data_IF_020035252014
#
_entry.id   IF_020035252014
#
_cell.length_a   1.000
_cell.length_b   1.000
_cell.length_c   1.000
_cell.angle_alpha   90.00
_cell.angle_beta   90.00
_cell.angle_gamma   90.00
#
_symmetry.space_group_name_H-M   'P 1'
#
loop_
_entity.id
_entity.type
_entity.pdbx_description
1 polymer ?
#
# COMPACT_ATOMS: atom_id res chain seq x y z
N UNK A 1 -8.28 -16.78 -24.24
CA UNK A 1 -9.31 -16.35 -23.59
C UNK A 1 -8.65 -15.31 -22.57
N UNK A 2 -8.92 -14.15 -22.03
CA UNK A 2 -8.71 -13.33 -21.26
C UNK A 2 -9.65 -13.47 -20.38
N UNK A 3 -9.54 -14.04 -18.56
CA UNK A 3 -9.66 -13.89 -17.39
C UNK A 3 -9.93 -12.62 -16.65
N UNK A 4 -11.19 -12.12 -16.75
CA UNK A 4 -11.22 -10.48 -15.99
C UNK A 4 -11.85 -10.71 -14.64
N UNK A 5 -11.70 -9.97 -13.37
CA UNK A 5 -11.79 -10.30 -12.65
C UNK A 5 -12.12 -8.75 -11.74
N UNK A 6 -13.36 -8.57 -11.28
CA UNK A 6 -12.54 -7.16 -10.09
C UNK A 6 -12.77 -7.94 -8.30
N UNK A 7 -11.83 -6.98 -7.46
CA UNK A 7 -11.76 -7.76 -6.06
C UNK A 7 -12.89 -6.46 -4.88
N UNK A 8 -13.58 -6.81 -4.43
CA UNK A 8 -14.04 -6.26 -3.38
C UNK A 8 -14.26 -6.55 -2.12
N UNK A 9 -14.24 -6.02 -0.81
CA UNK A 9 -14.55 -6.27 0.14
C UNK A 9 -15.46 -7.37 0.64
N UNK A 10 -15.54 -8.63 1.33
CA UNK A 10 -16.51 -9.28 1.40
C UNK A 10 -17.48 -9.38 2.33
N UNK A 11 -17.87 -7.74 2.00
CA UNK A 11 -19.28 -7.45 2.23
C UNK A 11 -20.41 -7.65 1.51
N UNK A 12 -21.59 -8.09 1.43
CA UNK A 12 -22.69 -7.94 0.25
C UNK A 12 -22.76 -6.47 -0.31
N UNK A 13 -22.36 -5.48 0.30
CA UNK A 13 -22.78 -3.64 0.06
C UNK A 13 -21.54 -3.52 -0.78
N UNK A 14 -20.40 -4.18 -0.50
CA UNK A 14 -18.86 -3.91 -1.46
C UNK A 14 -19.45 -4.54 -2.90
N UNK A 15 -20.12 -5.61 -3.03
CA UNK A 15 -19.84 -6.77 -4.00
C UNK A 15 -20.93 -6.08 -4.67
N UNK A 16 -21.88 -5.54 -4.59
CA UNK A 16 -23.62 -4.86 -4.61
C UNK A 16 -22.92 -3.54 -5.78
N UNK A 17 -21.83 -3.11 -5.34
CA UNK A 17 -21.10 -1.86 -6.01
C UNK A 17 -20.19 -2.12 -7.12
N UNK A 18 -19.10 -2.73 -6.38
CA UNK A 18 -18.00 -3.27 -7.69
C UNK A 18 -18.48 -4.54 -8.49
N UNK A 19 -19.16 -5.62 -8.29
CA UNK A 19 -19.58 -6.68 -9.17
C UNK A 19 -20.07 -6.19 -10.43
N UNK A 20 -19.47 -5.96 -11.38
CA UNK A 20 -19.97 -6.18 -12.57
C UNK A 20 -20.73 -7.09 -13.38
N UNK A 21 -22.00 -7.51 -13.63
CA UNK A 21 -23.47 -8.37 -13.84
C UNK A 21 -23.04 -8.98 -14.83
N UNK A 22 -23.15 -9.96 -15.07
CA UNK A 22 -22.60 -11.57 -15.97
C UNK A 22 -22.03 -12.57 -15.65
N UNK A 23 -21.56 -12.93 -16.77
CA UNK A 23 -20.67 -14.18 -16.56
C UNK A 23 -19.41 -14.24 -17.20
N UNK A 24 -18.65 -12.82 -17.39
CA UNK A 24 -17.71 -12.41 -18.51
C UNK A 24 -16.59 -11.97 -17.03
N UNK A 25 -16.81 -11.54 -16.31
CA UNK A 25 -16.10 -10.93 -14.88
C UNK A 25 -16.44 -11.52 -14.05
N UNK A 26 -15.59 -12.20 -13.37
CA UNK A 26 -15.47 -12.97 -12.00
C UNK A 26 -15.39 -11.95 -10.62
N UNK A 27 -16.19 -12.08 -10.19
CA UNK A 27 -16.32 -10.99 -8.50
C UNK A 27 -15.10 -12.11 -7.54
N UNK A 28 -14.33 -10.99 -7.54
CA UNK A 28 -13.24 -11.93 -6.49
C UNK A 28 -13.36 -11.00 -4.93
N UNK A 29 -12.93 -11.73 -3.92
CA UNK A 29 -12.95 -10.76 -2.32
C UNK A 29 -11.88 -10.83 -2.11
N UNK A 30 -11.53 -9.41 -1.11
CA UNK A 30 -10.61 -9.23 -0.21
C UNK A 30 -11.19 -9.51 1.17
N UNK A 31 -10.44 -9.84 2.44
CA UNK A 31 -11.36 -9.66 3.46
C UNK A 31 -9.99 -9.66 4.80
N UNK A 32 -10.05 -9.08 5.64
CA UNK A 32 -8.92 -9.01 6.84
C UNK A 32 -8.68 -10.30 7.22
N UNK A 33 -7.14 -10.33 7.55
CA UNK A 33 -6.44 -12.00 8.08
C UNK A 33 -7.11 -11.97 9.36
N UNK A 34 -7.39 -13.13 10.41
CA UNK A 34 -7.74 -13.09 11.36
C UNK A 34 -9.39 -13.55 11.26
N UNK A 35 -10.01 -13.32 10.28
CA UNK A 35 -11.88 -13.63 10.26
C UNK A 35 -11.86 -15.00 9.62
N UNK A 36 -12.66 -15.71 9.91
CA UNK A 36 -13.06 -17.31 9.56
C UNK A 36 -13.45 -16.69 7.30
N UNK A 37 -12.92 -17.11 7.09
CA UNK A 37 -12.89 -16.86 5.47
C UNK A 37 -14.01 -17.41 4.71
N UNK A 38 -15.02 -18.45 4.97
CA UNK A 38 -15.65 -19.07 4.86
C UNK A 38 -16.99 -18.42 4.33
N UNK A 39 -17.64 -17.08 5.12
CA UNK A 39 -18.78 -16.82 4.93
C UNK A 39 -18.39 -15.52 3.97
N UNK A 40 -17.02 -15.18 3.64
CA UNK A 40 -16.61 -14.35 2.92
C UNK A 40 -17.26 -15.04 1.58
N UNK A 41 -16.44 -16.15 1.37
CA UNK A 41 -16.85 -17.76 0.14
C UNK A 41 -17.77 -17.36 -0.40
N UNK A 42 -18.87 -17.87 0.21
CA UNK A 42 -20.09 -18.33 0.66
C UNK A 42 -20.91 -17.11 -0.04
N UNK A 43 -20.72 -15.91 0.26
CA UNK A 43 -21.04 -14.31 -0.37
C UNK A 43 -20.34 -14.47 -1.58
N UNK A 44 -19.18 -14.72 -2.10
CA UNK A 44 -18.60 -15.00 -3.34
C UNK A 44 -18.96 -15.59 -4.31
N UNK A 45 -19.83 -16.84 -3.81
CA UNK A 45 -20.50 -17.66 -4.64
C UNK A 45 -21.49 -17.24 -5.22
N UNK A 46 -22.18 -15.89 -4.21
CA UNK A 46 -24.02 -15.77 -4.57
C UNK A 46 -23.57 -14.69 -5.93
N UNK A 47 -22.62 -14.12 -5.69
CA UNK A 47 -22.85 -12.92 -7.01
C UNK A 47 -21.65 -13.49 -8.43
N UNK A 48 -21.53 -15.08 -8.40
CA UNK A 48 -21.19 -15.58 -9.57
C UNK A 48 -21.82 -16.40 -9.96
N UNK A 49 -22.31 -16.73 -11.35
CA UNK A 49 -22.77 -17.73 -12.11
C UNK A 49 -22.52 -18.79 -11.40
N UNK A 50 -23.12 -19.99 -11.81
CA UNK A 50 -23.22 -21.38 -11.23
C UNK A 50 -21.98 -21.99 -11.92
N UNK A 51 -20.94 -22.46 -11.17
CA UNK A 51 -19.62 -23.20 -11.49
C UNK A 51 -18.79 -21.94 -11.75
N UNK A 52 -18.68 -21.00 -12.02
CA UNK A 52 -18.03 -19.89 -12.25
C UNK A 52 -17.85 -19.45 -10.58
N UNK A 53 -17.35 -19.76 -9.70
CA UNK A 53 -16.66 -18.98 -8.80
C UNK A 53 -15.88 -19.98 -7.94
N UNK A 54 -14.21 -19.92 -8.93
CA UNK A 54 -13.52 -20.41 -7.96
C UNK A 54 -13.22 -19.83 -6.64
N UNK A 55 -13.05 -20.20 -5.18
CA UNK A 55 -12.90 -19.54 -3.83
C UNK A 55 -11.68 -18.97 -4.20
N UNK A 56 -11.25 -17.28 -3.97
CA UNK A 56 -10.40 -16.49 -4.50
C UNK A 56 -10.61 -15.34 -3.65
N UNK A 57 -9.27 -15.25 -2.56
CA UNK A 57 -9.19 -14.29 -1.91
C UNK A 57 -8.19 -13.14 -2.59
N UNK A 58 -8.40 -11.99 -3.33
CA UNK A 58 -7.36 -11.53 -4.70
C UNK A 58 -6.42 -10.44 -2.94
N UNK A 59 -6.60 -10.53 -2.24
CA UNK A 59 -5.81 -9.94 -1.28
C UNK A 59 -5.90 -10.46 0.26
N UNK A 60 -4.91 -11.30 0.70
CA UNK A 60 -4.48 -12.02 1.70
C UNK A 60 -3.84 -11.15 2.48
N UNK A 61 -4.26 -10.24 3.36
CA UNK A 61 -3.22 -9.40 3.68
C UNK A 61 -2.27 -9.92 4.73
N UNK A 62 -0.96 -9.85 4.09
CA UNK A 62 -0.21 -10.46 5.36
C UNK A 62 0.73 -9.92 6.49
N UNK A 63 0.15 -8.44 6.27
CA UNK A 63 0.89 -7.77 7.51
C UNK A 63 -0.21 -6.24 7.23
N UNK A 64 0.48 -5.24 7.39
CA UNK A 64 -0.63 -3.89 7.18
C UNK A 64 0.15 -2.42 6.95
N UNK A 65 -0.22 -1.39 6.23
CA UNK A 65 0.22 -0.28 6.03
C UNK A 65 0.66 0.31 7.52
N UNK A 66 1.68 1.50 7.00
CA UNK A 66 1.90 2.41 8.67
C UNK A 66 1.90 3.85 8.25
N UNK A 67 1.17 4.81 9.09
CA UNK A 67 1.54 6.05 8.83
C UNK A 67 2.76 6.92 9.46
N UNK A 68 2.75 8.14 8.85
CA UNK A 68 3.93 8.58 9.72
C UNK A 68 3.49 8.95 11.26
N UNK A 69 4.09 8.65 12.35
CA UNK A 69 3.76 8.86 13.70
C UNK A 69 2.56 7.61 14.43
N UNK A 70 2.67 6.99 13.70
CA UNK A 70 2.13 5.60 14.26
C UNK A 70 3.27 4.34 14.66
N UNK A 71 3.01 3.94 15.57
CA UNK A 71 3.80 2.25 15.73
C UNK A 71 3.90 1.52 14.83
N UNK A 72 4.84 1.06 14.14
CA UNK A 72 5.12 0.51 12.98
C UNK A 72 4.06 -1.37 12.67
N UNK A 73 3.50 -1.39 11.91
CA UNK A 73 2.10 -2.47 12.03
C UNK A 73 3.39 -3.65 11.57
N UNK A 74 2.40 -4.83 12.73
CA UNK A 74 3.25 -6.34 12.50
C UNK A 74 2.27 -6.90 12.68
N UNK A 75 1.70 -7.98 11.91
CA UNK A 75 0.80 -8.99 12.65
C UNK A 75 1.75 -10.34 12.72
N UNK A 76 1.26 -11.46 13.81
CA UNK A 76 2.05 -12.61 13.96
C UNK A 76 1.82 -13.43 12.95
N UNK A 77 3.06 -14.12 12.67
CA UNK A 77 3.45 -15.14 11.68
C UNK A 77 2.87 -16.53 11.76
N UNK A 78 2.00 -16.52 13.05
CA UNK A 78 2.10 -18.15 12.88
C UNK A 78 0.08 -18.01 12.50
N UNK A 79 -0.43 -16.72 13.08
CA UNK A 79 -1.90 -16.53 13.26
C UNK A 79 -1.67 -16.54 11.39
N UNK A 80 -1.26 -15.15 10.96
CA UNK A 80 -1.00 -15.14 9.58
C UNK A 80 -0.68 -16.68 8.49
N UNK A 81 -0.11 -17.38 8.60
CA UNK A 81 -0.09 -18.58 8.34
C UNK A 81 -1.54 -19.60 8.69
N UNK A 82 -1.78 -19.56 9.42
CA UNK A 82 -3.25 -20.38 10.23
C UNK A 82 -4.35 -20.51 9.33
N UNK A 83 -4.41 -19.33 8.91
CA UNK A 83 -5.48 -18.50 8.15
C UNK A 83 -5.38 -18.60 6.76
N UNK A 84 -3.97 -18.48 6.28
CA UNK A 84 -3.57 -18.86 4.99
C UNK A 84 -3.99 -20.41 4.67
N UNK A 85 -3.83 -20.96 5.67
CA UNK A 85 -3.97 -22.45 5.80
C UNK A 85 -5.36 -23.09 5.03
N UNK A 86 -6.09 -22.59 5.95
CA UNK A 86 -7.56 -22.69 6.61
C UNK A 86 -7.94 -22.55 4.83
N UNK A 87 -7.88 -21.30 4.28
CA UNK A 87 -8.26 -21.34 2.30
C UNK A 87 -7.68 -22.17 1.94
N UNK A 88 -6.12 -22.56 2.09
CA UNK A 88 -5.95 -24.01 1.13
C UNK A 88 -6.60 -25.30 1.70
N UNK A 89 -6.60 -25.46 2.73
CA UNK A 89 -7.38 -26.75 2.91
C UNK A 89 -8.47 -27.16 2.42
N UNK A 90 -9.38 -25.94 1.91
CA UNK A 90 -10.81 -26.37 1.09
C UNK A 90 -10.52 -25.85 0.04
N UNK A 91 -9.64 -26.34 -0.91
CA UNK A 91 -9.31 -25.61 -2.20
C UNK A 91 -9.43 -24.15 -2.56
N UNK A 92 -9.49 -23.23 -1.45
CA UNK A 92 -9.35 -21.74 -1.80
C UNK A 92 -8.22 -21.41 -2.14
N UNK A 93 -8.08 -20.33 -3.15
CA UNK A 93 -6.92 -19.61 -3.49
C UNK A 93 -6.50 -18.42 -2.93
N UNK A 94 -5.41 -18.22 -2.87
CA UNK A 94 -5.20 -16.35 -2.18
C UNK A 94 -3.93 -15.80 -2.58
N UNK A 95 -3.61 -14.83 -2.79
CA UNK A 95 -3.18 -13.72 -3.36
C UNK A 95 -2.46 -13.11 -1.97
N UNK A 96 -1.17 -13.07 -1.64
CA UNK A 96 -0.33 -12.69 -0.65
C UNK A 96 -0.45 -11.37 -0.38
N UNK A 97 -1.49 -10.65 0.05
CA UNK A 97 -0.67 -8.79 0.05
C UNK A 97 -0.43 -8.63 1.31
N UNK A 98 1.36 -7.86 1.44
CA UNK A 98 1.97 -8.40 0.55
C UNK A 98 3.06 -9.38 0.55
N UNK A 99 2.89 -10.10 -0.79
CA UNK A 99 4.36 -11.07 -0.50
C UNK A 99 5.69 -10.18 -0.35
N UNK A 100 6.06 -9.11 -0.95
CA UNK A 100 7.16 -8.50 -0.96
C UNK A 100 6.66 -6.86 -1.09
N UNK A 101 6.38 -5.78 -0.24
CA UNK A 101 6.24 -4.94 -0.10
C UNK A 101 7.38 -3.57 -1.14
N UNK A 102 8.27 -3.32 -0.55
CA UNK A 102 9.36 -2.59 -1.22
C UNK A 102 9.47 -1.79 -0.24
N UNK A 103 9.33 -0.26 -1.20
CA UNK A 103 9.17 1.31 -0.81
C UNK A 103 8.77 2.14 -2.06
N UNK A 104 8.28 2.95 -1.66
CA UNK A 104 7.37 4.13 -1.83
C UNK A 104 8.92 5.39 -2.20
N UNK A 105 9.59 4.82 -3.31
CA UNK A 105 10.23 6.29 -3.23
C UNK A 105 9.87 7.32 -3.93
N UNK A 106 11.12 8.21 -4.04
CA UNK A 106 10.56 9.97 -4.33
C UNK A 106 8.97 10.36 -3.73
N UNK A 107 8.09 10.54 -4.37
CA UNK A 107 6.99 11.07 -3.79
C UNK A 107 5.65 10.29 -4.01
N UNK A 108 5.80 9.49 -3.89
CA UNK A 108 4.77 8.00 -4.54
C UNK A 108 4.16 7.52 -3.22
N UNK A 109 4.79 7.48 -2.31
CA UNK A 109 3.66 7.19 -1.14
C UNK A 109 2.52 8.40 -1.44
N UNK A 110 1.33 7.33 -0.85
CA UNK A 110 0.26 7.36 -0.39
C UNK A 110 -0.56 8.16 0.94
N UNK A 111 -1.64 8.49 1.01
CA UNK A 111 -2.06 9.28 1.88
C UNK A 111 -3.78 8.14 2.51
N UNK A 112 -3.88 8.34 3.72
CA UNK A 112 -5.68 8.02 4.51
C UNK A 112 -6.17 9.33 5.15
N UNK A 113 -7.57 9.27 5.12
CA UNK A 113 -7.77 9.95 6.13
C UNK A 113 -8.30 9.61 7.31
N UNK A 114 -8.32 9.60 8.61
CA UNK A 114 -8.49 8.98 9.69
C UNK A 114 -9.77 9.66 10.14
N UNK A 115 -10.15 9.97 11.48
CA UNK A 115 -11.96 10.11 11.69
C UNK A 115 -12.30 10.61 10.91
N UNK A 116 -12.22 11.98 10.16
CA UNK A 116 -12.67 12.83 9.06
C UNK A 116 -11.54 13.06 8.42
N UNK A 117 -11.83 14.00 7.34
CA UNK A 117 -10.84 14.60 5.63
C UNK A 117 -9.72 15.05 6.36
N UNK A 118 -10.00 15.80 7.79
CA UNK A 118 -8.98 16.82 8.07
C UNK A 118 -8.12 16.17 9.20
N UNK A 119 -8.26 14.45 9.11
CA UNK A 119 -6.59 13.76 10.26
C UNK A 119 -6.60 13.11 8.58
N UNK A 120 -5.27 14.04 8.18
CA UNK A 120 -4.07 13.57 7.44
C UNK A 120 -3.62 12.56 7.63
N UNK A 121 -3.20 11.25 6.85
CA UNK A 121 -2.54 10.44 7.76
C UNK A 121 -1.44 9.99 6.53
N UNK A 122 -0.10 10.70 6.07
CA UNK A 122 0.69 10.45 4.96
C UNK A 122 1.18 9.07 5.41
N UNK A 123 1.26 8.34 4.08
CA UNK A 123 1.85 6.86 4.32
C UNK A 123 3.53 6.81 4.71
N UNK A 124 4.13 5.95 4.95
CA UNK A 124 5.98 5.99 5.28
C UNK A 124 6.44 5.41 3.88
N UNK A 125 7.62 6.26 3.41
CA UNK A 125 8.20 5.77 2.36
C UNK A 125 8.69 4.33 2.33
N UNK A 126 8.88 3.49 3.38
CA UNK A 126 8.79 2.42 3.89
C UNK A 126 7.25 1.58 3.56
N UNK A 127 7.36 0.56 2.90
CA UNK A 127 6.84 -0.10 2.30
C UNK A 127 6.46 -1.83 2.29
N UNK A 128 7.68 -2.24 3.40
CA UNK A 128 7.75 -3.09 4.15
C UNK A 128 6.51 -4.38 4.25
N UNK A 129 5.43 -3.54 5.04
CA UNK A 129 3.94 -4.01 5.24
C UNK A 129 4.20 -5.04 6.26
N UNK A 130 5.33 -5.48 6.81
CA UNK A 130 5.44 -6.72 7.76
C UNK A 130 5.13 -7.97 6.54
N UNK A 131 5.63 -7.75 5.43
CA UNK A 131 5.63 -8.63 4.11
C UNK A 131 6.26 -9.89 4.70
N UNK A 132 6.15 -11.28 4.04
CA UNK A 132 7.17 -12.35 4.18
C UNK A 132 8.16 -11.80 3.74
N UNK A 133 8.38 -11.04 2.09
CA UNK A 133 10.10 -10.88 2.00
C UNK A 133 9.70 -9.09 2.37
N UNK A 134 11.27 -8.76 2.93
CA UNK A 134 11.64 -7.64 4.07
C UNK A 134 11.56 -6.63 2.49
N UNK A 135 10.85 -5.26 2.94
CA UNK A 135 11.81 -4.21 2.37
C UNK A 135 13.05 -4.54 1.17
N UNK A 136 14.37 -4.78 1.80
CA UNK A 136 15.55 -5.34 1.35
C UNK A 136 15.30 -6.56 0.36
N UNK A 137 14.47 -7.15 0.50
CA UNK A 137 14.77 -8.10 -0.16
C UNK A 137 14.96 -9.73 0.87
N UNK A 138 15.29 -9.09 1.91
CA UNK A 138 15.55 -10.81 2.90
C UNK A 138 14.09 -11.35 3.21
N UNK A 139 14.64 -12.48 3.61
CA UNK A 139 13.33 -13.75 3.75
C UNK A 139 13.39 -14.38 5.50
N UNK A 140 14.96 -14.14 5.75
CA UNK A 140 15.07 -14.60 7.29
C UNK A 140 14.21 -14.02 8.55
N UNK A 141 13.10 -14.73 8.57
CA UNK A 141 11.69 -13.84 9.38
C UNK A 141 11.15 -14.82 9.30
N UNK A 142 10.19 -14.92 11.08
CA UNK A 142 9.45 -16.35 10.69
C UNK A 142 7.84 -16.06 9.98
N UNK A 143 7.68 -15.30 9.13
CA UNK A 143 6.65 -15.15 8.49
C UNK A 143 6.95 -15.52 7.43
N UNK A 144 7.91 -15.48 6.41
CA UNK A 144 8.36 -16.57 5.32
C UNK A 144 8.17 -17.58 5.56
N UNK A 145 8.93 -18.26 6.50
CA UNK A 145 9.04 -19.63 6.75
C UNK A 145 7.81 -20.45 7.28
N UNK A 146 6.49 -19.40 8.08
CA UNK A 146 5.52 -20.02 8.32
C UNK A 146 4.67 -20.21 7.22
N UNK A 147 4.78 -19.71 6.28
CA UNK A 147 4.05 -19.63 4.74
C UNK A 147 4.19 -20.28 3.57
N UNK A 148 5.16 -20.05 4.00
CA UNK A 148 6.62 -21.41 2.80
C UNK A 148 5.90 -22.25 3.24
N UNK A 149 6.33 -23.34 4.66
CA UNK A 149 5.86 -24.16 5.14
C UNK A 149 4.07 -25.00 4.91
N UNK A 150 3.01 -23.68 4.58
CA UNK A 150 1.41 -24.25 4.59
C UNK A 150 1.76 -24.27 2.94
N UNK A 151 2.55 -23.64 2.29
CA UNK A 151 1.98 -23.62 0.69
C UNK A 151 3.08 -25.09 0.51
N UNK A 152 3.89 -25.37 0.96
CA UNK A 152 4.77 -27.10 1.08
C UNK A 152 3.51 -28.16 0.99
N UNK A 153 2.31 -27.62 1.93
CA UNK A 153 1.52 -28.95 2.04
C UNK A 153 0.35 -28.98 1.06
N UNK A 154 0.32 -27.84 0.06
CA UNK A 154 -1.12 -28.26 -0.51
C UNK A 154 -0.39 -27.85 -1.72
N UNK A 155 0.75 -27.98 -2.16
CA UNK A 155 1.69 -27.62 -3.81
C UNK A 155 1.63 -29.38 -3.84
N UNK A 156 1.92 -29.53 -5.25
CA UNK A 156 2.45 -30.93 -5.61
C UNK A 156 3.19 -30.48 -6.51
N UNK A 157 4.46 -29.33 -6.69
CA UNK A 157 5.63 -29.07 -7.34
C UNK A 157 6.20 -29.21 -5.77
N UNK A 158 7.92 -29.60 -5.71
CA UNK A 158 8.73 -29.21 -5.03
C UNK A 158 8.63 -27.63 -5.10
N UNK A 159 8.85 -26.78 -3.58
CA UNK A 159 9.48 -25.83 -3.61
C UNK A 159 10.47 -25.14 -3.75
N UNK A 160 11.18 -23.90 -5.05
CA UNK A 160 11.99 -23.99 -5.05
C UNK A 160 13.40 -23.61 -3.53
N UNK A 161 14.56 -23.65 -4.28
CA UNK A 161 15.75 -23.03 -2.97
C UNK A 161 15.25 -22.01 -2.77
N UNK A 162 15.66 -21.43 -1.83
CA UNK A 162 15.53 -20.03 -1.30
C UNK A 162 17.33 -19.56 -1.33
N UNK A 163 16.86 -18.32 -2.16
CA UNK A 163 18.19 -17.41 -2.32
C UNK A 163 19.10 -16.85 -1.15
N UNK A 164 20.10 -16.74 -1.14
CA UNK A 164 20.78 -15.99 -0.25
C UNK A 164 20.46 -14.44 0.27
N UNK A 165 19.98 -13.65 1.50
CA UNK A 165 19.59 -12.45 1.60
C UNK A 165 20.99 -11.84 1.39
N UNK A 166 20.93 -10.09 0.64
CA UNK A 166 21.46 -9.44 0.10
C UNK A 166 22.51 -8.93 1.44
N UNK A 167 23.70 -9.17 1.01
CA UNK A 167 24.97 -8.34 1.57
C UNK A 167 24.69 -6.86 1.68
N UNK A 168 24.58 -6.43 3.85
CA UNK A 168 24.44 -4.57 4.17
C UNK A 168 25.84 -4.39 4.28
N UNK A 169 25.95 -3.13 4.19
CA UNK A 169 27.15 -2.73 4.44
C UNK A 169 26.83 -1.29 5.07
N UNK A 170 27.40 -1.01 6.22
CA UNK A 170 28.01 0.11 6.86
C UNK A 170 29.16 0.94 6.84
N UNK A 171 28.76 2.03 5.64
CA UNK A 171 29.16 3.43 5.20
C UNK A 171 30.31 3.69 5.91
N UNK A 172 29.56 3.74 7.39
CA UNK A 172 30.21 4.95 8.62
C UNK A 172 29.87 6.26 8.21
N UNK A 173 30.16 7.30 9.09
CA UNK A 173 30.15 8.76 9.03
C UNK A 173 30.01 9.57 8.13
N UNK A 174 29.26 9.96 7.01
CA UNK A 174 29.47 10.91 5.63
C UNK A 174 29.41 12.66 6.40
N UNK A 175 30.08 13.26 6.78
CA UNK A 175 30.18 14.94 7.03
C UNK A 175 29.71 15.38 5.76
N UNK A 176 28.50 16.29 6.13
CA UNK A 176 27.41 17.26 5.24
C UNK A 176 28.04 18.30 5.07
N UNK A 177 28.39 19.32 3.90
CA UNK A 177 28.74 20.20 3.95
C UNK A 177 27.37 21.43 3.55
N UNK A 178 26.97 22.27 4.62
CA UNK A 178 25.79 23.29 4.08
C UNK A 178 26.10 23.53 2.78
N UNK A 179 25.39 23.68 1.42
CA UNK A 179 26.09 24.36 0.07
C UNK A 179 25.03 25.89 0.47
N UNK A 180 23.95 25.70 0.13
CA UNK A 180 23.22 26.89 -0.21
C UNK A 180 21.57 26.63 0.14
N UNK A 181 20.86 27.06 0.86
CA UNK A 181 19.34 27.52 1.37
C UNK A 181 18.37 27.62 -0.03
N UNK A 182 17.58 26.54 -0.12
CA UNK A 182 16.55 26.41 -0.74
C UNK A 182 16.14 27.61 -1.08
N UNK A 183 15.49 28.75 -0.62
CA UNK A 183 15.15 30.14 -0.91
C UNK A 183 16.52 30.97 -1.37
N UNK A 184 17.39 30.82 -1.51
CA UNK A 184 18.70 31.72 -2.31
C UNK A 184 19.02 30.82 -3.47
N UNK A 185 18.26 29.59 -3.73
CA UNK A 185 18.03 28.91 -5.35
C UNK A 185 16.94 29.39 -6.10
N UNK A 186 16.14 29.33 -5.22
CA UNK A 186 14.58 29.91 -5.68
C UNK A 186 14.36 31.35 -5.99
N UNK A 187 15.89 32.15 -6.16
CA UNK A 187 15.46 33.62 -6.46
C UNK A 187 14.58 33.74 -7.12
N UNK A 188 13.88 34.38 -7.13
CA UNK A 188 12.36 35.08 -7.60
C UNK A 188 12.86 35.89 -9.05
N UNK A 189 13.74 36.16 -8.90
CA UNK A 189 14.22 37.00 -10.37
C UNK A 189 14.45 36.25 -11.37
N UNK A 190 14.46 34.74 -11.32
CA UNK A 190 15.40 33.94 -12.50
C UNK A 190 14.26 32.44 -12.80
N UNK A 191 13.14 32.26 -12.15
CA UNK A 191 12.57 31.07 -11.92
C UNK A 191 11.62 30.80 -13.07
N UNK A 192 12.17 29.88 -14.51
CA UNK A 192 11.01 30.24 -15.55
C UNK A 192 9.44 29.14 -14.90
N UNK A 193 8.71 29.88 -14.69
CA UNK A 193 7.89 29.19 -13.86
C UNK A 193 6.79 30.06 -13.02
N UNK A 194 7.48 31.14 -12.57
CA UNK A 194 6.44 31.97 -11.39
C UNK A 194 5.12 32.25 -12.26
N UNK A 195 4.12 31.91 -11.40
CA UNK A 195 2.58 32.10 -11.69
C UNK A 195 2.10 33.44 -11.09
N UNK A 196 1.78 34.32 -11.40
CA UNK A 196 1.06 35.53 -10.48
C UNK A 196 -0.49 35.31 -10.50
N UNK A 197 -1.54 35.59 -9.21
CA UNK A 197 -2.67 34.82 -8.96
C UNK A 197 -2.99 35.93 -8.40
N UNK A 198 -4.34 36.29 -8.15
CA UNK A 198 -4.64 36.95 -6.92
C UNK A 198 -5.34 36.06 -5.84
N UNK A 199 -5.50 34.79 -5.79
CA UNK A 199 -5.70 33.71 -4.38
C UNK A 199 -4.08 32.46 -4.84
N UNK A 200 -4.23 31.87 -3.97
CA UNK A 200 -3.49 30.68 -3.44
C UNK A 200 -3.91 29.99 -4.99
N UNK A 201 -3.35 29.39 -5.55
CA UNK A 201 -3.23 28.27 -6.85
C UNK A 201 -3.39 26.95 -6.23
N UNK A 202 -3.81 25.73 -6.57
CA UNK A 202 -3.52 24.36 -6.16
C UNK A 202 -2.10 23.74 -7.04
N UNK A 203 -1.38 23.29 -6.66
CA UNK A 203 -0.28 22.76 -7.64
C UNK A 203 -0.81 21.89 -8.84
N UNK A 204 -1.85 21.45 -9.07
CA UNK A 204 -2.28 20.56 -10.25
C UNK A 204 -2.71 21.79 -11.21
N UNK A 205 -3.00 22.91 -11.25
CA UNK A 205 -3.84 23.86 -11.81
C UNK A 205 -2.16 24.73 -12.43
N UNK A 206 -1.29 24.34 -11.99
CA UNK A 206 0.18 24.65 -12.37
C UNK A 206 0.49 23.64 -13.41
N UNK A 207 0.20 22.54 -13.24
CA UNK A 207 0.39 21.11 -13.92
C UNK A 207 1.96 20.59 -12.86
N UNK A 208 1.56 20.94 -12.03
CA UNK A 208 3.07 20.28 -10.75
C UNK A 208 2.13 19.64 -10.27
N UNK A 209 2.57 17.63 -10.05
CA UNK A 209 1.67 16.66 -9.69
C UNK A 209 2.57 16.44 -8.34
N UNK A 210 3.51 16.57 -7.95
CA UNK A 210 4.91 15.89 -6.32
C UNK A 210 5.80 16.85 -6.39
N UNK A 211 6.16 16.87 -4.99
CA UNK A 211 7.36 17.73 -4.58
C UNK A 211 6.85 19.40 -4.19
N UNK A 212 7.69 20.12 -4.04
CA UNK A 212 7.34 21.17 -3.41
C UNK A 212 6.77 22.62 -4.65
N UNK A 213 5.59 23.58 -3.42
CA UNK A 213 5.56 24.44 -4.41
C UNK A 213 5.64 26.06 -3.25
N UNK A 214 6.40 27.13 -4.08
CA UNK A 214 6.59 27.95 -3.16
C UNK A 214 5.41 29.33 -3.40
N UNK A 215 4.69 29.39 -2.31
CA UNK A 215 3.61 30.88 -2.90
C UNK A 215 4.89 32.01 -1.74
N UNK A 216 4.61 33.09 -2.64
CA UNK A 216 5.09 34.33 -2.60
C UNK A 216 3.96 35.07 -1.81
N UNK A 217 3.89 36.43 -1.08
CA UNK A 217 3.06 37.51 -1.38
C UNK A 217 3.85 38.89 -0.47
N UNK A 218 3.68 40.34 -0.88
CA UNK A 218 3.62 41.22 -0.73
C UNK A 218 2.40 41.37 0.70
N UNK A 219 2.90 41.64 1.74
CA UNK A 219 1.90 42.58 3.12
C UNK A 219 2.41 44.36 2.75
N UNK A 220 1.18 45.08 2.52
CA UNK A 220 1.50 46.39 3.07
C UNK A 220 1.26 46.96 4.16
N UNK A 221 1.78 46.71 4.92
CA UNK A 221 1.60 47.51 6.48
C UNK A 221 0.62 48.52 6.56
N UNK A 222 -0.69 48.63 7.52
CA UNK A 222 -1.46 49.70 7.51
C UNK A 222 -0.26 50.72 8.32
N UNK A 223 -0.30 52.04 7.79
CA UNK A 223 0.05 53.31 8.55
C UNK A 223 0.31 53.38 10.21
N UNK A 224 -0.94 52.72 10.54
CA UNK A 224 -0.66 52.81 12.39
C UNK A 224 -1.32 51.22 13.12
N UNK A 225 -0.61 50.21 12.13
CA UNK A 225 -0.31 48.85 13.35
C UNK A 225 0.52 48.61 13.86
N UNK A 226 0.39 48.58 15.13
CA UNK A 226 1.78 47.34 15.64
C UNK A 226 1.81 45.90 15.42
N UNK A 227 2.57 45.46 14.83
CA UNK A 227 2.48 43.79 15.05
C UNK A 227 2.09 43.37 16.13
#
# INVERSE_FOLDING_TARGET
MVNRYTTDGGSRENLNKGTIPGDAVFSAVDFSTGDDPWPNFKLQKEFNAPGKSPLLSTEFYTGWLTHWGEHIANTDATVTASYLERILSKNGSAVLYMAHGGTNFRFYSGANTGADETDYMPGLTYYDYDAPIKESGDIDNPKYQALRRVIAKYTTAPLPSVPSNTEKKAYGLIKLQKTKSLFNIVDTTYFDGVTESENPLAMESLGQMFGFMLYVSDYKAKANGSL
#
